data_IF_474642621020
#
_entry.id   IF_474642621020
#
_cell.length_a   1.000
_cell.length_b   1.000
_cell.length_c   1.000
_cell.angle_alpha   90.00
_cell.angle_beta   90.00
_cell.angle_gamma   90.00
#
_symmetry.space_group_name_H-M   'P 1'
#
loop_
_entity.id
_entity.type
_entity.pdbx_description
1 polymer ?
#
# COMPACT_ATOMS: atom_id res chain seq x y z
N UNK A 1 -9.71 72.77 61.28
CA UNK A 1 -8.47 72.61 60.58
C UNK A 1 -8.93 71.57 58.74
N UNK A 2 -9.13 72.33 57.45
CA UNK A 2 -10.24 71.49 56.59
C UNK A 2 -9.03 71.33 55.93
N UNK A 3 -9.45 69.93 55.39
CA UNK A 3 -8.63 69.66 54.01
C UNK A 3 -9.34 68.69 53.97
N UNK A 4 -10.17 69.31 52.22
CA UNK A 4 -11.04 68.75 51.51
C UNK A 4 -10.31 68.25 50.20
N UNK A 5 -9.92 67.37 49.97
CA UNK A 5 -9.57 66.67 48.45
C UNK A 5 -10.40 66.53 47.63
N UNK A 6 -10.99 67.21 46.81
CA UNK A 6 -12.45 66.47 45.94
C UNK A 6 -11.49 65.97 44.77
N UNK A 7 -12.05 64.94 44.16
CA UNK A 7 -11.27 63.85 42.98
C UNK A 7 -12.59 64.61 41.91
N UNK A 8 -11.97 65.39 41.35
CA UNK A 8 -13.15 65.92 39.85
C UNK A 8 -13.09 64.89 38.65
N UNK A 9 -14.48 64.80 38.10
CA UNK A 9 -14.67 63.74 37.55
C UNK A 9 -14.28 63.88 35.81
N UNK A 10 -12.95 64.23 35.42
CA UNK A 10 -12.93 64.36 34.30
C UNK A 10 -11.20 64.47 33.97
N UNK A 11 -10.51 63.38 34.09
CA UNK A 11 -9.44 63.03 33.23
C UNK A 11 -8.94 61.53 33.41
N UNK A 12 -8.46 61.40 32.03
CA UNK A 12 -8.23 59.98 31.37
C UNK A 12 -9.04 59.60 30.47
N UNK A 13 -10.18 59.75 30.08
CA UNK A 13 -10.32 59.11 28.47
C UNK A 13 -9.05 58.90 27.58
N UNK A 14 -8.13 58.12 28.08
CA UNK A 14 -7.16 57.81 26.98
C UNK A 14 -6.42 56.31 27.84
N UNK A 15 -6.89 55.40 27.91
CA UNK A 15 -5.98 53.74 27.47
C UNK A 15 -6.56 53.07 26.90
N UNK A 16 -5.02 53.59 25.60
CA UNK A 16 -4.65 52.49 24.12
C UNK A 16 -5.47 51.86 24.05
N UNK A 17 -6.03 51.85 22.55
CA UNK A 17 -5.85 50.81 21.88
C UNK A 17 -4.99 49.89 21.85
N UNK A 18 -4.91 48.98 22.90
CA UNK A 18 -3.88 47.72 22.87
C UNK A 18 -3.88 45.85 23.45
N UNK A 19 -5.13 45.84 22.35
CA UNK A 19 -5.77 44.96 22.54
C UNK A 19 -6.29 43.99 21.25
N UNK A 20 -5.43 44.32 20.13
CA UNK A 20 -6.03 43.90 18.78
C UNK A 20 -5.28 43.05 17.67
N UNK A 21 -4.18 42.72 18.27
CA UNK A 21 -2.61 42.47 17.43
C UNK A 21 -1.94 41.22 17.47
N UNK A 22 -1.75 40.70 18.98
CA UNK A 22 -1.20 39.70 19.62
C UNK A 22 -1.63 38.27 20.08
N UNK A 23 -2.70 38.11 19.55
CA UNK A 23 -2.91 36.36 19.14
C UNK A 23 -4.46 36.38 18.27
N UNK A 24 -3.87 36.04 17.20
CA UNK A 24 -3.42 34.15 17.16
C UNK A 24 -2.20 33.63 16.27
N UNK A 25 -1.13 33.92 16.94
CA UNK A 25 -0.33 32.94 16.10
C UNK A 25 0.38 31.67 16.04
N UNK A 26 -0.78 31.07 16.53
CA UNK A 26 -0.25 29.84 17.18
C UNK A 26 -1.26 28.44 16.20
N UNK A 27 -2.12 28.91 15.44
CA UNK A 27 -3.02 27.46 14.76
C UNK A 27 -2.74 27.50 13.90
N UNK A 28 -1.43 27.22 13.00
CA UNK A 28 -1.01 26.59 12.00
C UNK A 28 -0.02 25.33 13.00
N UNK A 29 -0.74 24.71 13.06
CA UNK A 29 0.03 23.44 13.65
C UNK A 29 -0.02 22.87 12.50
N UNK A 30 1.51 22.68 11.74
CA UNK A 30 1.57 21.68 10.74
C UNK A 30 0.77 20.48 11.22
N UNK A 31 -0.07 20.57 10.01
CA UNK A 31 -0.52 19.03 9.60
C UNK A 31 0.51 18.36 9.04
N UNK A 32 1.55 17.61 10.05
CA UNK A 32 2.46 16.65 9.51
C UNK A 32 0.99 15.79 8.78
N UNK A 33 0.70 15.87 7.70
CA UNK A 33 0.36 14.42 6.71
C UNK A 33 1.54 13.75 7.13
N UNK A 34 0.85 12.70 7.88
CA UNK A 34 1.41 11.64 8.14
C UNK A 34 1.97 11.31 6.62
N UNK A 35 2.73 11.02 6.03
CA UNK A 35 3.29 10.36 5.07
C UNK A 35 2.77 8.90 5.71
N UNK A 36 1.40 8.76 4.95
CA UNK A 36 1.04 7.27 5.23
C UNK A 36 2.31 6.38 4.23
N UNK A 37 3.02 5.94 4.85
CA UNK A 37 4.03 5.16 4.57
C UNK A 37 2.58 3.41 4.09
N UNK A 38 2.07 3.99 2.80
CA UNK A 38 1.36 2.42 2.63
C UNK A 38 2.36 1.97 1.93
N UNK A 39 2.32 0.48 2.45
CA UNK A 39 2.21 -0.43 1.57
C UNK A 39 1.87 -0.84 0.38
N UNK A 40 2.54 -0.36 -0.45
CA UNK A 40 2.09 -0.98 -2.21
C UNK A 40 2.30 -1.81 -2.35
N UNK A 41 1.04 -2.58 -2.45
CA UNK A 41 0.63 -3.77 -2.87
C UNK A 41 1.18 -3.77 -4.44
N UNK A 42 1.78 -5.04 -5.29
CA UNK A 42 2.45 -5.09 -6.26
C UNK A 42 1.50 -6.21 -6.97
N UNK A 43 1.05 -6.31 -7.83
CA UNK A 43 0.08 -7.54 -8.13
C UNK A 43 0.39 -7.56 -9.60
N UNK A 44 0.01 -9.07 -9.99
CA UNK A 44 0.01 -9.78 -11.53
C UNK A 44 -0.96 -10.56 -11.55
N UNK A 45 -1.32 -10.42 -13.08
CA UNK A 45 -2.03 -11.56 -13.23
C UNK A 45 -1.29 -12.40 -14.72
N UNK A 46 -1.52 -13.38 -14.77
CA UNK A 46 -0.61 -14.22 -15.84
C UNK A 46 -1.15 -15.56 -16.20
N UNK A 47 -1.40 -15.64 -17.32
CA UNK A 47 -2.09 -16.99 -17.86
C UNK A 47 -0.61 -17.58 -18.28
N UNK A 48 -0.61 -18.87 -17.80
CA UNK A 48 0.79 -19.70 -17.77
C UNK A 48 0.96 -20.77 -18.50
N UNK A 49 -0.38 -20.48 -19.82
CA UNK A 49 -0.34 -21.42 -20.69
C UNK A 49 -0.62 -23.23 -20.21
N UNK A 50 -1.14 -24.29 -20.92
CA UNK A 50 -0.58 -25.17 -20.03
C UNK A 50 -0.10 -26.28 -20.30
N UNK A 51 0.91 -26.70 -19.53
CA UNK A 51 1.90 -27.14 -19.65
C UNK A 51 2.03 -28.57 -20.66
N UNK A 52 1.74 -27.91 -22.14
CA UNK A 52 2.23 -28.96 -23.07
C UNK A 52 3.84 -29.35 -23.28
N UNK A 53 4.11 -30.48 -23.45
CA UNK A 53 5.67 -31.35 -24.92
C UNK A 53 5.26 -30.58 -25.59
N UNK A 54 4.92 -29.78 -26.14
CA UNK A 54 4.76 -29.66 -27.94
C UNK A 54 5.87 -28.06 -27.87
N UNK A 55 7.08 -29.19 -28.75
CA UNK A 55 8.14 -27.96 -29.26
C UNK A 55 7.29 -27.14 -30.00
N UNK A 56 8.18 -25.73 -30.34
CA UNK A 56 9.33 -25.68 -29.70
C UNK A 56 9.01 -24.59 -28.47
N UNK A 57 7.70 -24.86 -27.97
CA UNK A 57 7.39 -23.19 -26.71
C UNK A 57 6.94 -24.70 -25.43
N UNK A 58 7.53 -25.58 -25.56
CA UNK A 58 7.35 -26.75 -24.36
C UNK A 58 7.26 -26.21 -22.84
N UNK A 59 6.46 -26.75 -22.21
CA UNK A 59 6.71 -26.12 -20.30
C UNK A 59 7.92 -26.07 -20.28
N UNK A 60 8.62 -26.98 -20.18
CA UNK A 60 10.14 -27.46 -20.34
C UNK A 60 11.41 -25.99 -20.49
N UNK A 61 11.11 -25.87 -22.30
CA UNK A 61 11.74 -24.82 -22.77
C UNK A 61 10.94 -23.46 -22.04
N UNK A 62 9.86 -23.31 -21.60
CA UNK A 62 9.10 -21.49 -21.15
C UNK A 62 9.61 -21.91 -19.45
N UNK A 63 9.58 -22.93 -18.73
CA UNK A 63 10.26 -23.09 -17.49
C UNK A 63 10.67 -21.50 -16.73
N UNK A 64 11.85 -21.98 -17.35
CA UNK A 64 13.26 -21.07 -16.72
C UNK A 64 12.72 -19.62 -16.98
N UNK A 65 12.16 -19.33 -17.83
CA UNK A 65 12.22 -17.69 -18.67
C UNK A 65 10.96 -16.89 -17.67
N UNK A 66 10.23 -17.98 -17.76
CA UNK A 66 8.89 -17.58 -16.64
C UNK A 66 9.50 -17.90 -15.06
N UNK A 67 9.93 -17.96 -14.31
CA UNK A 67 11.04 -17.86 -13.08
C UNK A 67 11.54 -16.85 -13.17
N UNK A 68 12.63 -16.42 -13.93
CA UNK A 68 12.92 -15.25 -14.28
C UNK A 68 12.30 -14.12 -14.05
N UNK A 69 11.51 -14.18 -15.28
CA UNK A 69 10.17 -13.26 -15.09
C UNK A 69 9.33 -12.92 -13.33
N UNK A 70 9.44 -13.63 -12.96
CA UNK A 70 8.21 -14.06 -11.67
C UNK A 70 9.13 -13.52 -10.24
N UNK A 71 10.15 -13.78 -10.35
CA UNK A 71 11.22 -13.55 -9.60
C UNK A 71 12.20 -11.91 -9.39
N UNK A 72 11.82 -11.55 -11.05
CA UNK A 72 12.28 -9.89 -11.35
C UNK A 72 11.49 -9.37 -10.79
N UNK A 73 9.92 -9.44 -11.25
CA UNK A 73 8.70 -8.44 -10.43
C UNK A 73 8.02 -9.32 -9.16
N UNK A 74 8.78 -9.95 -8.98
CA UNK A 74 8.20 -10.38 -7.22
C UNK A 74 7.10 -9.87 -6.67
N UNK A 75 6.04 -10.21 -7.64
CA UNK A 75 4.29 -9.44 -7.01
C UNK A 75 4.22 -10.50 -5.49
N UNK A 76 3.55 -9.16 -5.01
CA UNK A 76 3.34 -9.52 -3.38
C UNK A 76 1.75 -10.82 -3.81
N UNK A 77 0.96 -10.74 -4.83
CA UNK A 77 0.14 -11.49 -5.14
C UNK A 77 0.24 -11.86 -6.63
N UNK A 78 0.44 -13.01 -7.38
CA UNK A 78 -0.12 -13.21 -8.52
C UNK A 78 -1.18 -14.21 -8.42
N UNK A 79 -2.35 -13.87 -9.49
CA UNK A 79 -3.26 -14.66 -10.31
C UNK A 79 -3.05 -15.48 -11.10
N UNK A 80 -3.33 -16.52 -11.89
CA UNK A 80 -2.27 -17.75 -12.68
C UNK A 80 -3.92 -18.32 -13.27
N UNK A 81 -3.70 -18.94 -14.86
CA UNK A 81 -4.72 -19.90 -15.55
C UNK A 81 -3.93 -20.58 -16.22
N UNK A 82 -4.57 -21.71 -16.23
CA UNK A 82 -4.44 -22.72 -16.94
C UNK A 82 -3.48 -23.48 -16.80
N UNK A 83 -2.94 -23.52 -14.93
CA UNK A 83 -1.89 -23.90 -14.45
C UNK A 83 -2.64 -25.25 -13.72
N UNK A 84 -2.02 -26.36 -14.36
CA UNK A 84 -1.85 -28.05 -13.92
C UNK A 84 -1.44 -27.93 -12.72
N UNK A 85 -1.68 -29.09 -12.12
CA UNK A 85 -1.23 -29.32 -10.57
C UNK A 85 0.28 -29.43 -10.53
N UNK A 86 0.62 -30.29 -11.25
CA UNK A 86 2.39 -30.50 -11.62
C UNK A 86 3.00 -29.01 -12.00
N UNK A 87 2.71 -27.80 -12.95
CA UNK A 87 3.08 -26.98 -13.39
C UNK A 87 2.98 -25.83 -12.14
N UNK A 88 1.90 -25.50 -11.22
CA UNK A 88 1.72 -24.79 -10.28
C UNK A 88 2.67 -25.43 -9.35
N UNK A 89 3.22 -26.77 -8.72
CA UNK A 89 4.29 -27.33 -8.12
C UNK A 89 5.32 -26.92 -8.55
N UNK A 90 6.02 -26.98 -10.12
CA UNK A 90 7.37 -26.39 -10.50
C UNK A 90 7.41 -25.49 -10.35
N UNK A 91 6.22 -23.96 -10.09
CA UNK A 91 6.54 -22.77 -9.92
C UNK A 91 6.70 -22.24 -8.11
N UNK A 92 5.48 -23.23 -7.58
CA UNK A 92 6.22 -23.00 -6.30
C UNK A 92 7.41 -23.18 -6.02
N UNK A 93 8.28 -24.69 -6.28
CA UNK A 93 9.53 -25.12 -6.29
C UNK A 93 10.20 -23.46 -6.69
N UNK A 94 9.95 -23.24 -7.56
CA UNK A 94 10.81 -21.89 -8.34
C UNK A 94 11.23 -20.72 -8.11
N UNK A 95 9.86 -20.43 -7.30
CA UNK A 95 9.87 -19.16 -6.22
C UNK A 95 10.07 -19.33 -4.67
N UNK A 96 10.03 -20.33 -3.84
CA UNK A 96 10.50 -21.10 -2.58
C UNK A 96 9.47 -20.99 -1.50
N UNK A 97 10.20 -20.78 -0.30
CA UNK A 97 9.13 -20.77 0.78
C UNK A 97 8.39 -18.94 1.31
N UNK A 98 8.49 -18.39 0.41
CA UNK A 98 7.82 -16.94 0.53
C UNK A 98 6.77 -17.18 -0.05
N UNK A 99 6.53 -17.73 -1.21
CA UNK A 99 5.17 -18.51 -1.83
C UNK A 99 4.12 -19.23 -1.19
N UNK A 100 3.08 -19.27 -1.23
CA UNK A 100 2.39 -20.22 -1.18
C UNK A 100 0.88 -19.93 -2.15
N UNK A 101 0.48 -20.81 -2.45
CA UNK A 101 -1.05 -21.09 -3.18
C UNK A 101 -2.31 -21.35 -2.75
N UNK A 102 -2.84 -21.18 -3.18
CA UNK A 102 -4.70 -20.92 -2.52
C UNK A 102 -5.03 -21.36 -4.14
N UNK A 103 -6.09 -22.54 -4.28
CA UNK A 103 -6.91 -22.80 -5.46
C UNK A 103 -6.90 -24.31 -5.54
N UNK A 104 -7.96 -25.10 -6.05
CA UNK A 104 -8.03 -26.35 -6.40
C UNK A 104 -8.34 -26.24 -7.73
N UNK A 105 -8.51 -27.90 -8.08
CA UNK A 105 -8.41 -28.48 -9.53
C UNK A 105 -9.54 -27.47 -9.36
N UNK A 106 -10.39 -27.45 -11.02
CA UNK A 106 -11.86 -27.07 -11.71
C UNK A 106 -12.71 -27.57 -11.46
N UNK A 107 -12.23 -29.15 -11.14
CA UNK A 107 -13.15 -29.71 -10.87
C UNK A 107 -13.52 -30.93 -9.35
N UNK A 108 -12.44 -29.89 -8.68
CA UNK A 108 -12.02 -30.93 -7.29
C UNK A 108 -11.09 -31.15 -7.45
N UNK A 109 -10.12 -31.17 -6.14
CA UNK A 109 -9.24 -32.08 -6.07
C UNK A 109 -7.59 -31.58 -6.79
N UNK A 110 -6.75 -32.57 -7.10
CA UNK A 110 -5.79 -32.16 -7.45
C UNK A 110 -5.38 -32.48 -9.01
N UNK A 111 -6.21 -32.90 -9.84
CA UNK A 111 -6.35 -33.69 -11.16
C UNK A 111 -6.62 -32.65 -12.26
N UNK A 112 -6.98 -31.48 -12.25
CA UNK A 112 -6.97 -30.53 -13.17
C UNK A 112 -6.92 -29.16 -13.00
N UNK A 113 -6.77 -28.31 -13.68
CA UNK A 113 -6.28 -26.91 -13.94
C UNK A 113 -6.89 -26.57 -12.66
N UNK A 114 -6.15 -25.69 -11.97
CA UNK A 114 -5.93 -24.73 -11.07
C UNK A 114 -5.70 -23.25 -10.97
N UNK A 115 -7.11 -22.67 -10.41
CA UNK A 115 -6.58 -21.15 -10.39
C UNK A 115 -6.49 -20.50 -8.58
N UNK A 116 -5.13 -20.50 -9.09
CA UNK A 116 -4.34 -19.73 -8.08
C UNK A 116 -4.03 -17.94 -8.49
#
# INVERSE_FOLDING_TARGET
MSNTLRVSRRMGLRTVVAAAVAVPLLTTASASASRRGGHRLEVMTFNLRFASTAEPNSWAVRRPVMRELLRREAPHVIGTQEGIYQQLRDIDSDLGPHYDWIGTGRVGGSHDEAVA
#
